data_IF_873323968335
#
_entry.id   IF_873323968335
#
_cell.length_a   1.000
_cell.length_b   1.000
_cell.length_c   1.000
_cell.angle_alpha   90.00
_cell.angle_beta   90.00
_cell.angle_gamma   90.00
#
_symmetry.space_group_name_H-M   'P 1'
#
loop_
_entity.id
_entity.type
_entity.pdbx_description
1 polymer ?
#
# COMPACT_ATOMS: atom_id res chain seq x y z
N UNK A 1 -32.35 40.36 3.03
CA UNK A 1 -32.06 39.01 2.76
C UNK A 1 -30.81 38.46 2.12
N UNK A 2 -29.41 38.67 3.02
CA UNK A 2 -28.12 38.47 1.87
C UNK A 2 -27.63 36.42 2.12
N UNK A 3 -28.62 36.00 1.02
CA UNK A 3 -28.00 34.85 0.78
C UNK A 3 -26.62 34.42 0.65
N UNK A 4 -25.81 34.90 1.85
CA UNK A 4 -24.32 34.04 2.39
C UNK A 4 -24.45 33.00 1.51
N UNK A 5 -23.50 32.78 0.16
CA UNK A 5 -23.67 31.45 -0.43
C UNK A 5 -22.29 30.58 0.32
N UNK A 6 -22.48 29.91 1.45
CA UNK A 6 -22.18 29.02 2.19
C UNK A 6 -21.47 28.22 1.65
N UNK A 7 -19.74 28.56 0.89
CA UNK A 7 -18.98 27.51 0.57
C UNK A 7 -18.51 26.54 1.18
N UNK A 8 -18.87 25.39 0.79
CA UNK A 8 -17.93 24.07 1.80
C UNK A 8 -16.41 24.56 2.02
N UNK A 9 -15.67 24.85 1.41
CA UNK A 9 -14.60 25.21 1.46
C UNK A 9 -14.29 26.08 2.55
N UNK A 10 -14.53 26.81 2.89
CA UNK A 10 -14.97 27.79 3.78
C UNK A 10 -15.11 26.92 5.24
N UNK A 11 -16.10 26.18 5.15
CA UNK A 11 -16.28 25.17 6.24
C UNK A 11 -15.47 24.63 6.94
N UNK A 12 -14.64 23.48 5.58
CA UNK A 12 -13.70 22.50 5.54
C UNK A 12 -12.10 23.33 6.11
N UNK A 13 -12.03 24.53 5.64
CA UNK A 13 -10.40 25.40 6.15
C UNK A 13 -11.08 25.66 7.64
N UNK A 14 -12.42 25.96 8.39
CA UNK A 14 -12.58 26.65 9.59
C UNK A 14 -12.38 25.26 10.65
N UNK A 15 -12.89 23.90 10.22
CA UNK A 15 -12.46 23.09 11.03
C UNK A 15 -11.10 22.29 10.72
N UNK A 16 -10.24 22.61 9.83
CA UNK A 16 -9.13 22.33 9.88
C UNK A 16 -8.27 22.67 10.77
N UNK A 17 -8.27 24.36 11.01
CA UNK A 17 -8.08 25.45 11.57
C UNK A 17 -7.91 24.91 12.83
N UNK A 18 -8.88 23.58 13.47
CA UNK A 18 -8.92 23.22 14.91
C UNK A 18 -9.29 23.28 16.17
N UNK A 19 -10.32 24.24 16.16
CA UNK A 19 -11.17 24.61 16.72
C UNK A 19 -12.81 24.82 17.33
N UNK A 20 -12.88 24.37 16.33
CA UNK A 20 -14.83 23.93 16.41
C UNK A 20 -15.17 22.14 15.71
N UNK A 21 -15.82 22.36 16.81
CA UNK A 21 -16.65 20.59 16.42
C UNK A 21 -17.80 20.89 15.60
N UNK A 22 -18.04 19.77 14.92
CA UNK A 22 -18.48 19.78 13.87
C UNK A 22 -19.96 19.87 14.44
N UNK A 23 -20.38 20.13 15.73
CA UNK A 23 -21.71 19.94 16.03
C UNK A 23 -22.20 22.09 16.05
N UNK A 24 -20.92 22.87 16.49
CA UNK A 24 -20.93 23.97 16.48
C UNK A 24 -20.59 24.72 14.73
N UNK A 25 -20.17 24.01 13.98
CA UNK A 25 -19.92 24.37 12.45
C UNK A 25 -21.55 23.83 12.20
N UNK A 26 -22.38 23.04 12.55
CA UNK A 26 -23.50 22.57 12.16
C UNK A 26 -24.88 23.65 12.53
N UNK A 27 -24.82 24.46 13.85
CA UNK A 27 -25.17 25.89 14.32
C UNK A 27 -24.89 26.55 13.10
N UNK A 28 -23.40 26.92 13.20
CA UNK A 28 -23.03 28.51 12.65
C UNK A 28 -23.56 28.44 10.93
N UNK A 29 -23.66 27.31 10.29
CA UNK A 29 -23.79 27.42 9.30
C UNK A 29 -24.85 26.75 8.82
N UNK A 30 -26.18 26.10 9.68
CA UNK A 30 -27.33 25.78 9.67
C UNK A 30 -27.58 24.29 8.71
N UNK A 31 -25.90 23.68 8.53
CA UNK A 31 -25.95 22.27 7.55
C UNK A 31 -25.71 21.27 8.57
N UNK A 32 -26.29 20.76 8.52
CA UNK A 32 -26.21 19.04 9.09
C UNK A 32 -24.71 18.33 9.41
N UNK A 33 -24.29 18.58 10.72
CA UNK A 33 -23.17 17.23 11.19
C UNK A 33 -22.96 16.61 10.23
N UNK A 34 -23.78 15.73 9.71
CA UNK A 34 -23.72 14.16 8.68
C UNK A 34 -22.97 15.01 7.17
N UNK A 35 -23.66 16.14 6.74
CA UNK A 35 -23.00 16.79 5.23
C UNK A 35 -21.47 17.07 5.88
N UNK A 36 -21.45 17.90 6.74
CA UNK A 36 -19.89 18.67 7.05
C UNK A 36 -19.19 17.59 7.35
N UNK A 37 -19.28 16.41 8.00
CA UNK A 37 -18.51 15.01 8.30
C UNK A 37 -18.04 14.27 6.79
N UNK A 38 -19.05 14.48 6.05
CA UNK A 38 -18.71 13.84 4.31
C UNK A 38 -17.89 14.78 3.68
N UNK A 39 -18.38 16.27 4.01
CA UNK A 39 -17.38 16.78 3.28
C UNK A 39 -15.94 17.13 3.49
N UNK A 40 -15.38 17.06 5.17
CA UNK A 40 -14.65 16.70 5.49
C UNK A 40 -13.69 15.56 5.44
N UNK A 41 -14.45 13.93 5.11
CA UNK A 41 -14.02 12.81 4.73
C UNK A 41 -13.88 13.00 3.35
N UNK A 42 -14.21 13.51 2.37
CA UNK A 42 -13.73 13.87 0.99
C UNK A 42 -12.64 14.90 0.82
N UNK A 43 -12.51 16.03 1.57
CA UNK A 43 -11.12 16.46 1.31
C UNK A 43 -10.46 15.62 1.86
N UNK A 44 -10.19 14.95 3.15
CA UNK A 44 -9.15 14.50 3.82
C UNK A 44 -8.39 13.14 3.16
N UNK A 45 -9.30 12.61 1.62
CA UNK A 45 -8.64 11.55 0.53
C UNK A 45 -9.30 10.52 1.27
N UNK A 46 -10.28 10.11 2.40
CA UNK A 46 -10.97 9.02 3.14
C UNK A 46 -11.93 9.13 2.03
N UNK A 47 -12.34 8.96 0.93
CA UNK A 47 -13.09 8.29 -0.01
C UNK A 47 -13.78 7.27 1.01
N UNK A 48 -15.23 7.38 1.64
CA UNK A 48 -16.06 6.17 2.25
C UNK A 48 -16.00 4.69 0.62
N UNK A 49 -15.03 4.17 1.61
CA UNK A 49 -15.25 2.74 0.69
C UNK A 49 -16.87 2.52 0.98
N UNK A 50 -17.60 2.57 -0.01
CA UNK A 50 -19.03 2.08 0.06
C UNK A 50 -18.95 0.98 -0.27
N UNK A 51 -18.87 -0.01 1.26
CA UNK A 51 -18.92 -1.56 0.82
C UNK A 51 -20.43 -1.96 0.13
N UNK A 52 -20.11 -1.57 -0.93
CA UNK A 52 -21.30 -2.41 -1.79
C UNK A 52 -20.55 -3.74 -2.04
N UNK A 53 -21.64 -4.40 -1.46
CA UNK A 53 -20.85 -5.72 -1.42
C UNK A 53 -21.45 -6.42 -2.89
N UNK A 54 -20.45 -6.19 -3.75
CA UNK A 54 -20.49 -6.29 -4.90
C UNK A 54 -19.33 -7.54 -5.24
N UNK A 55 -19.99 -9.13 -5.09
CA UNK A 55 -19.46 -10.21 -5.94
C UNK A 55 -18.49 -9.85 -6.50
N UNK A 56 -17.59 -8.74 -6.73
CA UNK A 56 -16.14 -8.65 -8.23
C UNK A 56 -14.79 -8.51 -7.35
N UNK A 57 -14.28 -8.85 -7.85
CA UNK A 57 -12.81 -9.01 -7.74
C UNK A 57 -12.30 -8.04 -7.25
N UNK A 58 -11.02 -7.64 -6.36
CA UNK A 58 -10.00 -6.32 -6.02
C UNK A 58 -9.08 -6.17 -6.85
N UNK A 59 -9.75 -5.80 -8.07
CA UNK A 59 -8.82 -5.14 -9.32
C UNK A 59 -8.47 -3.27 -8.91
N UNK A 60 -9.79 -2.57 -8.52
CA UNK A 60 -9.76 -1.20 -8.55
C UNK A 60 -10.16 -0.28 -7.42
N UNK A 61 -8.93 0.22 -6.88
CA UNK A 61 -8.64 1.62 -6.05
C UNK A 61 -7.82 1.71 -5.48
N UNK A 62 -6.67 1.93 -6.16
CA UNK A 62 -5.21 2.71 -5.71
C UNK A 62 -4.68 3.89 -6.90
N UNK A 63 -4.68 4.73 -5.90
CA UNK A 63 -4.38 5.87 -6.27
C UNK A 63 -2.63 5.79 -6.68
N UNK A 64 -2.92 6.56 -7.71
CA UNK A 64 -1.27 6.65 -8.54
C UNK A 64 0.24 6.41 -8.07
N UNK A 65 0.03 6.75 -7.11
CA UNK A 65 1.58 6.80 -6.59
C UNK A 65 1.95 5.73 -5.46
N UNK A 66 1.23 4.92 -4.99
CA UNK A 66 1.88 3.25 -4.36
C UNK A 66 1.39 2.38 -4.89
N UNK A 67 1.22 1.68 -5.97
CA UNK A 67 1.35 0.50 -6.54
C UNK A 67 2.05 0.02 -6.69
N UNK A 68 3.53 -0.93 -5.55
CA UNK A 68 4.26 -1.24 -6.07
C UNK A 68 3.75 -2.56 -6.84
N UNK A 69 4.21 -1.83 -8.65
CA UNK A 69 3.72 -2.51 -9.49
C UNK A 69 3.20 -4.00 -9.36
N UNK A 70 2.37 -5.17 -9.67
CA UNK A 70 2.06 -6.14 -9.18
C UNK A 70 2.92 -7.32 -9.73
N UNK A 71 3.38 -7.25 -10.84
CA UNK A 71 4.49 -7.38 -11.59
C UNK A 71 6.10 -7.49 -10.43
N UNK A 72 6.56 -6.12 -10.05
CA UNK A 72 7.52 -6.35 -9.48
C UNK A 72 7.35 -7.15 -8.22
N UNK A 73 6.34 -7.34 -7.69
CA UNK A 73 5.78 -8.34 -6.20
C UNK A 73 5.88 -9.87 -6.79
N UNK A 74 5.36 -10.23 -7.79
CA UNK A 74 5.21 -11.67 -8.30
C UNK A 74 6.92 -11.76 -8.81
N UNK A 75 7.69 -11.00 -9.65
CA UNK A 75 9.09 -11.07 -9.37
C UNK A 75 10.22 -11.39 -8.69
N UNK A 76 10.06 -10.38 -7.25
CA UNK A 76 10.34 -10.45 -5.82
C UNK A 76 10.37 -12.24 -5.46
N UNK A 77 8.78 -12.68 -5.64
CA UNK A 77 8.73 -13.74 -5.04
C UNK A 77 9.07 -14.77 -5.75
N UNK A 78 9.27 -15.27 -7.15
CA UNK A 78 9.86 -16.22 -7.57
C UNK A 78 11.11 -15.61 -7.56
N UNK A 79 12.14 -14.78 -7.95
CA UNK A 79 13.70 -14.77 -7.41
C UNK A 79 13.95 -14.84 -5.62
N UNK A 80 13.10 -14.64 -4.75
CA UNK A 80 12.95 -15.46 -3.46
C UNK A 80 13.35 -17.11 -3.67
N UNK A 81 12.19 -17.28 -4.14
CA UNK A 81 12.18 -18.98 -4.36
C UNK A 81 13.09 -19.45 -5.20
N UNK A 82 13.80 -18.75 -6.23
CA UNK A 82 14.70 -19.52 -6.96
C UNK A 82 16.68 -19.10 -6.11
N UNK A 83 16.51 -18.38 -5.39
CA UNK A 83 17.74 -18.21 -4.47
C UNK A 83 17.56 -19.21 -3.60
N UNK A 84 16.30 -19.44 -2.80
CA UNK A 84 16.17 -20.32 -1.91
C UNK A 84 16.93 -21.80 -2.44
N UNK A 85 15.92 -21.91 -3.88
CA UNK A 85 16.55 -23.02 -4.41
C UNK A 85 17.75 -23.77 -5.23
N UNK A 86 18.59 -22.77 -5.11
CA UNK A 86 20.07 -22.50 -5.11
C UNK A 86 20.82 -22.77 -3.79
N UNK A 87 20.32 -21.89 -2.97
CA UNK A 87 20.71 -22.68 -1.38
C UNK A 87 20.68 -23.44 -1.48
N UNK A 88 19.98 -24.44 -0.73
CA UNK A 88 19.41 -25.74 -0.78
C UNK A 88 20.51 -26.92 -1.94
N UNK A 89 20.75 -26.85 -3.01
CA UNK A 89 20.97 -27.38 -4.14
C UNK A 89 22.98 -27.01 -3.35
N UNK A 90 23.19 -25.81 -3.13
CA UNK A 90 24.73 -25.37 -2.91
C UNK A 90 24.83 -26.53 -1.39
N UNK A 91 24.44 -26.13 -0.68
CA UNK A 91 24.10 -27.18 0.86
C UNK A 91 24.07 -28.77 0.57
N UNK A 92 23.40 -29.30 -0.50
CA UNK A 92 23.69 -30.54 -0.80
C UNK A 92 24.90 -31.16 -1.15
N UNK A 93 25.33 -30.18 -1.85
CA UNK A 93 26.82 -30.26 -2.19
C UNK A 93 27.54 -30.02 -1.76
N UNK A 94 27.57 -29.34 -0.03
CA UNK A 94 28.62 -28.61 0.41
C UNK A 94 28.71 -30.57 1.47
N UNK A 95 27.48 -31.00 2.10
CA UNK A 95 27.50 -31.70 2.78
C UNK A 95 27.36 -33.66 2.13
N UNK A 96 27.32 -33.78 0.39
CA UNK A 96 27.65 -34.70 0.22
C UNK A 96 29.19 -34.15 -0.12
N UNK A 97 30.13 -33.81 -0.72
CA UNK A 97 31.93 -33.20 -0.72
C UNK A 97 32.29 -33.72 1.20
N UNK A 98 31.53 -33.89 1.88
CA UNK A 98 32.01 -33.79 3.68
C UNK A 98 31.61 -35.32 3.91
N UNK A 99 30.77 -36.02 3.45
CA UNK A 99 30.55 -37.69 3.72
C UNK A 99 31.03 -38.05 2.44
N UNK A 100 31.36 -37.80 1.19
CA UNK A 100 31.92 -38.52 0.41
C UNK A 100 33.26 -37.95 0.08
N UNK A 101 33.81 -37.66 1.32
CA UNK A 101 35.69 -36.83 0.82
C UNK A 101 35.69 -36.82 -0.83
N UNK A 102 35.26 -37.02 -1.49
CA UNK A 102 35.04 -36.20 -2.91
C UNK A 102 34.65 -34.68 -3.43
N UNK A 103 35.70 -34.04 -4.43
CA UNK A 103 35.12 -32.59 -4.37
C UNK A 103 34.18 -32.75 -6.13
N UNK A 104 33.07 -32.27 -5.32
CA UNK A 104 32.00 -32.77 -6.69
C UNK A 104 31.86 -31.15 -7.42
N UNK A 105 32.32 -30.03 -6.86
CA UNK A 105 31.50 -28.80 -7.33
C UNK A 105 33.26 -28.55 -8.51
N UNK A 106 33.40 -28.38 -9.55
CA UNK A 106 34.49 -28.28 -10.34
C UNK A 106 34.99 -26.60 -9.72
N UNK A 107 36.22 -26.88 -9.51
CA UNK A 107 37.10 -25.41 -8.81
C UNK A 107 37.39 -25.12 -10.47
N UNK A 108 37.21 -23.55 -10.98
CA UNK A 108 37.75 -22.90 -12.00
C UNK A 108 39.12 -22.63 -11.70
N UNK A 109 40.36 -23.19 -12.41
CA UNK A 109 41.65 -22.86 -12.15
C UNK A 109 42.65 -23.88 -12.20
N UNK A 110 42.77 -23.17 -13.67
CA UNK A 110 43.83 -24.30 -13.64
C UNK A 110 45.45 -22.95 -13.74
N UNK A 111 46.32 -23.43 -13.15
CA UNK A 111 47.30 -21.88 -12.85
C UNK A 111 47.88 -22.01 -14.54
N UNK A 112 47.92 -20.67 -14.84
CA UNK A 112 48.43 -19.95 -15.97
C UNK A 112 50.13 -20.15 -15.78
N UNK A 113 51.05 -21.00 -16.61
CA UNK A 113 52.19 -21.26 -16.30
C UNK A 113 53.30 -20.61 -16.87
#
# INVERSE_FOLDING_TARGET
MDRQTITKEAIIAEYLAGEITYRKLSAKYGVSFQTIHQWVQMFQGKKRVKKVKVKISPASLVSEEESIPVEVKHLQAELRKERLHNKLLNAMIDIAEEQLKVSIRKKYGAKQL
#
